data_IF_416528192413
#
_entry.id   IF_416528192413
#
_cell.length_a   1.000
_cell.length_b   1.000
_cell.length_c   1.000
_cell.angle_alpha   90.00
_cell.angle_beta   90.00
_cell.angle_gamma   90.00
#
_symmetry.space_group_name_H-M   'P 1'
#
loop_
_entity.id
_entity.type
_entity.pdbx_description
1 polymer ?
#
# COMPACT_ATOMS: atom_id res chain seq x y z
N UNK A 1 0.55 17.30 -9.77
CA UNK A 1 -0.21 16.06 -9.52
C UNK A 1 1.48 14.90 -10.15
N UNK A 2 1.41 14.26 -9.08
CA UNK A 2 2.62 13.01 -9.63
C UNK A 2 1.60 11.99 -9.05
N UNK A 3 1.26 11.34 -10.40
CA UNK A 3 0.54 9.75 -9.93
C UNK A 3 0.66 8.78 -8.57
N UNK A 4 -0.02 8.84 -7.88
CA UNK A 4 0.36 7.94 -6.53
C UNK A 4 1.22 6.48 -7.40
N UNK A 5 2.31 5.97 -6.99
CA UNK A 5 3.24 4.68 -6.43
C UNK A 5 2.12 3.46 -5.83
N UNK A 6 2.04 2.89 -7.70
CA UNK A 6 1.07 1.41 -7.40
C UNK A 6 2.17 0.20 -7.03
N UNK A 7 1.21 -0.18 -6.02
CA UNK A 7 1.61 -1.49 -4.72
C UNK A 7 1.20 -2.96 -5.03
N UNK A 8 2.00 -3.79 -5.46
CA UNK A 8 1.17 -5.20 -5.44
C UNK A 8 2.14 -5.70 -4.10
N UNK A 9 0.82 -6.38 -3.25
CA UNK A 9 1.28 -6.90 -2.08
C UNK A 9 0.53 -8.12 -2.26
N UNK A 10 1.68 -9.11 -2.38
CA UNK A 10 1.61 -10.63 -2.49
C UNK A 10 1.83 -11.07 -0.93
N UNK A 11 0.82 -11.50 -0.73
CA UNK A 11 1.06 -12.49 0.82
C UNK A 11 0.58 -11.22 1.87
N UNK A 12 -0.61 -11.51 2.53
CA UNK A 12 -1.39 -10.57 3.55
C UNK A 12 -1.70 -11.10 5.19
N UNK A 13 -0.21 -11.49 5.12
CA UNK A 13 0.10 -11.80 6.64
C UNK A 13 0.28 -10.58 7.64
N UNK A 14 0.80 -10.92 8.93
CA UNK A 14 0.91 -10.25 9.63
C UNK A 14 1.46 -8.79 9.18
N UNK A 15 2.95 -9.10 8.33
CA UNK A 15 3.41 -7.83 8.04
C UNK A 15 2.42 -7.17 6.79
N UNK A 16 1.87 -7.69 5.95
CA UNK A 16 1.11 -7.29 5.02
C UNK A 16 0.03 -6.76 5.38
N UNK A 17 -0.47 -7.16 6.25
CA UNK A 17 -1.55 -6.03 6.77
C UNK A 17 -1.06 -4.68 7.44
N UNK A 18 0.10 -4.79 8.13
CA UNK A 18 0.74 -3.62 8.42
C UNK A 18 1.54 -2.90 7.51
N UNK A 19 1.48 -3.09 6.39
CA UNK A 19 2.53 -2.00 5.43
C UNK A 19 0.85 -2.06 4.71
N UNK A 20 -0.15 -2.58 4.31
CA UNK A 20 -1.71 -2.36 4.07
C UNK A 20 -2.03 -1.31 4.54
N UNK A 21 -2.07 -1.33 6.03
CA UNK A 21 -2.36 0.12 7.11
C UNK A 21 -1.62 1.20 7.00
N UNK A 22 -0.37 1.29 6.94
CA UNK A 22 0.34 2.32 6.56
C UNK A 22 0.20 3.08 5.51
N UNK A 23 -0.12 2.28 4.07
CA UNK A 23 0.18 2.27 3.31
C UNK A 23 -1.17 2.91 2.66
N UNK A 24 -2.34 2.87 2.79
CA UNK A 24 -3.79 3.20 2.67
C UNK A 24 -4.14 4.51 2.79
N UNK A 25 -3.67 4.89 4.09
CA UNK A 25 -3.96 6.38 4.53
C UNK A 25 -2.84 7.07 3.95
N UNK A 26 -1.90 6.67 3.06
CA UNK A 26 -0.66 8.05 2.16
C UNK A 26 -1.54 8.08 0.83
N UNK A 27 -2.12 9.32 0.49
CA UNK A 27 -2.16 9.75 -1.09
C UNK A 27 -1.24 9.21 -1.98
N UNK A 28 0.11 9.21 -1.28
CA UNK A 28 1.23 8.92 -2.32
C UNK A 28 1.40 7.43 -2.67
N UNK A 29 0.27 6.71 -2.43
CA UNK A 29 0.56 5.22 -2.88
C UNK A 29 -0.88 4.64 -2.95
N UNK A 30 -0.86 3.74 -3.93
CA UNK A 30 -2.11 3.27 -3.90
C UNK A 30 -1.81 1.33 -3.92
N UNK A 31 -2.06 1.01 -3.38
CA UNK A 31 -2.55 -0.48 -3.24
C UNK A 31 -3.06 -1.38 -3.98
N UNK A 32 -2.86 -2.34 -5.28
CA UNK A 32 -3.38 -2.70 -6.41
C UNK A 32 -3.76 -4.17 -6.13
#
# INVERSE_FOLDING_TARGET
MRDPIRIGLFGFGRIGRNIFRQGYKNPKFEIV
#
